data_IF_588675780995
#
_entry.id   IF_588675780995
#
_cell.length_a   1.000
_cell.length_b   1.000
_cell.length_c   1.000
_cell.angle_alpha   90.00
_cell.angle_beta   90.00
_cell.angle_gamma   90.00
#
_symmetry.space_group_name_H-M   'P 1'
#
loop_
_entity.id
_entity.type
_entity.pdbx_description
1 polymer ?
#
# COMPACT_ATOMS: atom_id res chain seq x y z
N UNK A 1 -7.63 -0.48 -13.12
CA UNK A 1 -8.02 -1.53 -12.13
C UNK A 1 -6.42 -2.32 -11.96
N UNK A 2 -6.24 -3.31 -12.64
CA UNK A 2 -5.40 -4.48 -12.63
C UNK A 2 -4.01 -3.88 -12.53
N UNK A 3 -3.84 -3.72 -13.85
CA UNK A 3 -2.62 -3.13 -14.26
C UNK A 3 -1.67 -2.08 -12.62
N UNK A 4 -2.59 -1.17 -12.18
CA UNK A 4 -2.26 -0.41 -11.16
C UNK A 4 -1.93 -1.59 -9.97
N UNK A 5 -2.73 -2.85 -9.54
CA UNK A 5 -2.46 -3.83 -8.63
C UNK A 5 -1.33 -4.62 -9.08
N UNK A 6 -1.01 -4.98 -10.06
CA UNK A 6 -0.22 -5.92 -10.57
C UNK A 6 1.41 -5.12 -10.57
N UNK A 7 1.14 -3.57 -10.70
CA UNK A 7 2.73 -3.08 -10.41
C UNK A 7 2.86 -2.28 -8.91
N UNK A 8 1.87 -2.38 -7.95
CA UNK A 8 1.81 -2.37 -6.69
C UNK A 8 2.50 -3.49 -5.89
N UNK A 9 2.21 -5.12 -6.90
CA UNK A 9 2.11 -6.22 -6.01
C UNK A 9 3.92 -5.99 -6.86
N UNK A 10 4.55 -5.41 -7.81
CA UNK A 10 5.77 -5.86 -7.68
C UNK A 10 6.65 -4.51 -7.06
N UNK A 11 6.02 -3.51 -6.77
CA UNK A 11 6.77 -2.55 -5.93
C UNK A 11 7.06 -3.62 -4.71
N UNK A 12 5.90 -4.04 -3.72
CA UNK A 12 5.73 -4.65 -2.72
C UNK A 12 6.94 -6.36 -3.21
N UNK A 13 6.97 -7.11 -3.64
CA UNK A 13 8.29 -8.07 -4.19
C UNK A 13 9.64 -7.28 -3.87
N UNK A 14 9.73 -6.46 -4.61
CA UNK A 14 11.35 -5.39 -4.61
C UNK A 14 11.55 -5.21 -3.60
N UNK A 15 10.86 -4.49 -2.61
CA UNK A 15 10.54 -4.03 -1.26
C UNK A 15 11.01 -5.35 -0.65
N UNK A 16 10.07 -6.25 -0.50
CA UNK A 16 10.48 -7.84 0.54
C UNK A 16 12.00 -8.08 -0.01
N UNK A 17 12.20 -8.38 -0.90
CA UNK A 17 13.54 -9.14 -1.54
C UNK A 17 14.87 -8.63 -0.89
N UNK A 18 14.66 -7.30 -0.67
CA UNK A 18 15.88 -6.43 0.04
C UNK A 18 15.68 -6.04 1.37
N UNK A 19 14.33 -6.41 2.30
CA UNK A 19 14.42 -5.67 3.17
C UNK A 19 14.59 -7.21 4.05
N UNK A 20 15.16 -6.89 5.72
CA UNK A 20 15.24 -5.16 6.17
C UNK A 20 17.03 -4.57 5.45
N UNK A 21 17.08 -3.21 5.48
CA UNK A 21 17.82 -2.76 4.89
C UNK A 21 18.92 -2.49 6.01
N UNK A 22 18.26 -1.62 7.37
CA UNK A 22 18.79 -0.60 7.93
C UNK A 22 19.56 -2.06 9.83
N UNK A 23 18.51 -2.99 9.90
CA UNK A 23 17.98 -3.91 10.71
C UNK A 23 17.84 -2.86 12.01
N UNK A 24 17.63 -1.74 12.08
CA UNK A 24 16.50 -0.85 12.95
C UNK A 24 15.20 -1.76 13.59
N UNK A 25 15.11 -1.38 15.06
CA UNK A 25 13.62 -1.65 15.19
C UNK A 25 12.34 -1.34 14.64
N UNK A 26 11.93 -0.59 13.54
CA UNK A 26 10.75 -0.26 13.35
C UNK A 26 10.68 -1.46 11.96
N UNK A 27 12.13 -1.88 11.58
CA UNK A 27 12.16 -2.97 10.69
C UNK A 27 11.23 -4.26 11.08
N UNK A 28 11.27 -4.46 12.27
CA UNK A 28 10.60 -5.61 12.89
C UNK A 28 9.03 -5.72 13.37
N UNK A 29 8.46 -4.27 13.14
CA UNK A 29 7.31 -3.68 12.79
C UNK A 29 7.02 -3.48 11.51
N UNK A 30 7.33 -3.09 10.55
CA UNK A 30 7.03 -2.97 9.21
C UNK A 30 7.00 -4.04 8.34
N UNK A 31 7.72 -5.19 8.79
CA UNK A 31 7.84 -6.40 8.55
C UNK A 31 6.53 -7.15 7.68
N UNK A 32 5.87 -7.55 9.13
CA UNK A 32 5.04 -7.94 8.82
C UNK A 32 3.76 -7.51 8.02
N UNK A 33 3.16 -6.27 8.32
CA UNK A 33 2.60 -4.92 7.50
C UNK A 33 3.09 -5.15 5.51
N UNK A 34 4.20 -5.61 5.20
CA UNK A 34 4.46 -5.46 3.94
C UNK A 34 4.27 -7.13 3.86
N UNK A 35 4.30 -8.26 4.22
CA UNK A 35 3.86 -9.67 4.02
C UNK A 35 2.35 -9.64 3.60
N UNK A 36 1.91 -8.90 4.94
CA UNK A 36 0.51 -9.20 5.00
C UNK A 36 -0.69 -8.24 3.56
N UNK A 37 0.54 -6.89 3.42
CA UNK A 37 -0.45 -6.15 2.29
C UNK A 37 0.14 -7.09 0.69
N UNK A 38 1.39 -7.39 0.48
CA UNK A 38 1.91 -8.38 -0.28
C UNK A 38 0.52 -9.70 -1.08
N UNK A 39 0.89 -9.97 0.25
CA UNK A 39 -0.44 -11.48 0.18
C UNK A 39 -1.60 -11.03 -0.27
N UNK A 40 -2.32 -10.23 0.47
CA UNK A 40 -3.93 -9.53 0.13
C UNK A 40 -3.58 -8.59 -1.41
N UNK A 41 -2.48 -8.16 -1.62
CA UNK A 41 -2.87 -7.81 -3.27
C UNK A 41 -2.73 -9.04 -4.07
N UNK A 42 -1.63 -9.54 -4.10
CA UNK A 42 -1.71 -11.64 -4.50
C UNK A 42 -3.00 -11.98 -4.60
N UNK A 43 -3.66 -12.00 -3.64
CA UNK A 43 -5.29 -12.50 -3.63
C UNK A 43 -5.96 -11.78 -4.27
N UNK A 44 -6.03 -10.21 -4.47
CA UNK A 44 -6.63 -9.35 -5.10
C UNK A 44 -6.40 -9.39 -6.88
N UNK A 45 -5.32 -9.74 -7.05
CA UNK A 45 -5.15 -10.01 -8.34
C UNK A 45 -5.59 -11.61 -9.10
N UNK A 46 -5.18 -12.55 -8.14
CA UNK A 46 -5.88 -13.95 -8.44
C UNK A 46 -7.76 -13.71 -8.72
N UNK A 47 -8.56 -13.05 -7.89
CA UNK A 47 -9.95 -12.62 -8.00
C UNK A 47 -10.25 -12.05 -9.27
N UNK A 48 -9.22 -10.81 -9.82
CA UNK A 48 -9.89 -10.33 -11.18
C UNK A 48 -9.52 -10.86 -11.93
N UNK A 49 -8.76 -12.31 -12.27
CA UNK A 49 -8.34 -12.79 -13.31
C UNK A 49 -9.98 -14.13 -13.28
N UNK A 50 -10.20 -13.77 -12.31
CA UNK A 50 -11.70 -14.89 -12.52
C UNK A 50 -12.41 -14.39 -13.47
N UNK A 51 -13.46 -15.63 -14.37
CA UNK A 51 -14.20 -14.72 -15.02
C UNK A 51 -15.73 -14.07 -14.38
N UNK A 52 -15.78 -14.72 -13.12
CA UNK A 52 -16.82 -14.01 -12.61
C UNK A 52 -16.14 -13.65 -10.86
N UNK A 53 -15.65 -12.70 -10.83
CA UNK A 53 -15.23 -12.09 -9.65
C UNK A 53 -15.91 -12.37 -8.26
N UNK A 54 -15.52 -12.74 -6.88
CA UNK A 54 -16.42 -12.86 -5.66
C UNK A 54 -16.05 -11.16 -5.48
N UNK A 55 -17.15 -10.38 -5.93
CA UNK A 55 -17.07 -9.01 -5.21
C UNK A 55 -16.98 -9.09 -3.56
N UNK A 56 -17.57 -9.96 -3.18
CA UNK A 56 -17.64 -9.61 -1.27
C UNK A 56 -16.01 -9.72 -0.84
N UNK A 57 -14.98 -10.91 -1.43
CA UNK A 57 -14.40 -11.08 -1.06
C UNK A 57 -13.31 -10.38 -1.24
N UNK A 58 -13.32 -9.23 -2.33
CA UNK A 58 -12.45 -8.55 -3.64
C UNK A 58 -13.04 -7.29 -2.37
N UNK A 59 -14.16 -6.68 -1.77
CA UNK A 59 -14.25 -5.87 -0.78
C UNK A 59 -13.37 -5.98 0.55
N UNK A 60 -13.08 -7.08 0.72
CA UNK A 60 -12.81 -7.11 2.03
C UNK A 60 -10.99 -6.95 1.75
N UNK A 61 -10.42 -7.75 0.89
CA UNK A 61 -9.31 -7.74 0.50
C UNK A 61 -8.75 -5.85 0.13
N UNK A 62 -9.84 -5.24 -0.23
CA UNK A 62 -9.67 -3.81 -0.97
C UNK A 62 -9.15 -3.10 1.08
N UNK A 63 -10.55 -3.73 1.80
CA UNK A 63 -10.36 -3.10 3.73
C UNK A 63 -9.09 -3.27 4.08
N UNK A 64 -8.71 -4.40 3.70
CA UNK A 64 -7.37 -5.07 4.64
C UNK A 64 -6.14 -4.13 4.11
N UNK A 65 -6.14 -4.42 2.79
CA UNK A 65 -4.98 -3.36 2.16
C UNK A 65 -5.00 -1.87 2.61
N UNK A 66 -5.88 -0.82 2.70
CA UNK A 66 -5.96 0.02 3.22
C UNK A 66 -5.66 0.45 4.55
N UNK A 67 -5.91 -0.59 5.19
CA UNK A 67 -5.53 -0.64 6.81
C UNK A 67 -4.54 -0.62 6.77
N UNK A 68 -3.84 -1.76 6.25
CA UNK A 68 -2.30 -1.97 5.99
C UNK A 68 -1.57 -0.77 5.71
N UNK A 69 -1.79 -0.43 4.71
CA UNK A 69 -0.96 1.27 4.55
C UNK A 69 -1.36 2.52 5.31
N UNK A 70 -2.77 2.88 6.28
CA UNK A 70 -2.55 3.49 6.96
C UNK A 70 -2.10 2.98 8.66
N UNK A 71 -1.78 1.68 8.69
CA UNK A 71 -0.29 1.37 9.90
C UNK A 71 0.58 1.59 9.40
N UNK A 72 1.37 1.10 7.97
CA UNK A 72 2.40 1.41 7.14
C UNK A 72 3.01 3.20 7.56
N UNK A 73 1.99 3.93 7.02
CA UNK A 73 2.44 5.36 6.60
C UNK A 73 3.55 5.67 7.94
N UNK A 74 2.78 5.94 9.01
CA UNK A 74 3.78 6.82 9.97
C UNK A 74 4.95 5.64 10.32
N UNK A 75 4.94 4.16 9.97
CA UNK A 75 5.92 3.23 10.64
C UNK A 75 7.25 3.57 9.30
N UNK A 76 6.94 4.18 8.07
CA UNK A 76 7.83 4.26 6.80
C UNK A 76 8.10 6.13 7.25
N UNK A 77 7.51 6.55 7.27
CA UNK A 77 8.06 8.22 7.87
C UNK A 77 9.09 7.73 8.77
N UNK A 78 8.74 7.01 10.11
CA UNK A 78 9.99 7.33 11.16
C UNK A 78 10.68 6.61 10.85
N UNK A 79 10.52 5.34 10.54
CA UNK A 79 12.06 4.19 9.56
C UNK A 79 12.79 5.51 8.52
N UNK A 80 12.34 5.92 7.90
CA UNK A 80 12.79 6.67 6.61
C UNK A 80 13.70 7.88 7.57
N UNK A 81 13.32 8.71 8.73
CA UNK A 81 13.79 9.50 9.37
C UNK A 81 15.41 8.94 10.25
N UNK A 82 14.85 7.87 11.07
CA UNK A 82 15.33 7.16 11.64
C UNK A 82 16.82 6.51 10.91
N UNK A 83 16.77 5.77 10.16
CA UNK A 83 17.53 5.02 8.39
C UNK A 83 18.40 6.67 8.19
N UNK A 84 18.24 7.36 8.22
CA UNK A 84 19.01 8.25 7.44
C UNK A 84 19.84 8.94 8.80
N UNK A 85 18.99 9.01 9.84
CA UNK A 85 20.29 9.57 11.18
C UNK A 85 20.96 9.08 11.62
N UNK A 86 20.77 7.49 11.64
CA UNK A 86 21.97 6.72 12.18
C UNK A 86 23.17 5.96 10.91
N UNK A 87 22.57 6.81 9.45
CA UNK A 87 23.69 6.68 8.38
C UNK A 87 24.38 5.32 8.50
N UNK A 88 23.65 4.15 8.67
CA UNK A 88 23.94 2.48 8.38
C UNK A 88 24.22 2.53 6.84
N UNK A 89 22.94 2.97 6.52
CA UNK A 89 22.37 2.48 4.78
C UNK A 89 22.69 3.95 4.09
N UNK A 90 23.62 3.83 2.98
CA UNK A 90 23.49 5.17 2.07
C UNK A 90 22.26 5.81 2.12
N UNK A 91 21.54 7.20 2.51
CA UNK A 91 21.01 8.05 2.18
C UNK A 91 20.11 7.42 0.97
N UNK A 92 20.72 7.60 -0.34
CA UNK A 92 19.99 7.41 -1.98
C UNK A 92 19.34 6.26 -1.58
N UNK A 93 19.77 5.00 -0.96
CA UNK A 93 19.20 3.71 -0.68
C UNK A 93 17.72 3.79 0.32
N UNK A 94 17.83 4.86 1.41
CA UNK A 94 16.91 4.72 2.06
C UNK A 94 15.86 5.46 1.30
N UNK A 95 15.73 6.72 0.42
CA UNK A 95 14.93 7.74 -0.39
C UNK A 95 14.95 6.93 -1.42
N UNK A 96 15.11 6.13 -2.26
CA UNK A 96 14.86 5.17 -3.24
C UNK A 96 13.29 4.35 -2.48
N UNK A 97 13.77 3.91 -1.59
CA UNK A 97 13.11 2.97 -0.57
C UNK A 97 11.38 4.07 -0.26
N UNK A 98 11.67 5.11 0.28
CA UNK A 98 10.57 6.08 0.85
C UNK A 98 10.31 6.74 -0.71
N UNK A 99 10.34 6.90 -1.68
CA UNK A 99 9.24 6.98 -3.40
C UNK A 99 9.32 5.68 -4.14
N UNK A 100 9.21 4.28 -3.08
CA UNK A 100 8.90 3.44 -3.68
C UNK A 100 7.29 3.05 -3.25
N UNK A 101 7.33 3.53 -1.33
CA UNK A 101 6.07 3.48 -0.92
C UNK A 101 5.25 4.77 -1.07
N UNK A 102 6.11 5.84 -1.33
CA UNK A 102 5.09 6.98 -2.01
C UNK A 102 4.37 6.51 -3.48
N UNK A 103 5.62 5.63 -4.34
CA UNK A 103 4.46 5.49 -5.54
C UNK A 103 3.25 4.48 -5.47
N UNK A 104 3.25 3.34 -4.22
CA UNK A 104 2.23 2.21 -3.77
C UNK A 104 0.91 3.52 -3.06
N UNK A 105 1.14 4.39 -2.54
CA UNK A 105 0.23 5.37 -2.07
C UNK A 105 0.07 6.26 -3.38
N UNK A 106 0.25 6.64 -4.35
CA UNK A 106 -0.47 7.06 -5.18
C UNK A 106 -1.10 6.22 -6.20
N UNK A 107 -0.49 4.66 -6.45
CA UNK A 107 -1.12 3.48 -6.84
C UNK A 107 -2.52 3.39 -5.88
N UNK A 108 -2.37 3.29 -5.03
CA UNK A 108 -3.84 3.21 -3.92
C UNK A 108 -5.06 3.97 -4.22
N UNK A 109 -4.26 5.38 -4.14
CA UNK A 109 -5.35 6.62 -4.49
C UNK A 109 -5.77 6.87 -6.28
N UNK A 110 -5.35 6.13 -6.60
CA UNK A 110 -5.64 5.58 -8.76
C UNK A 110 -6.68 4.55 -8.33
N UNK A 111 -7.02 3.58 -7.35
CA UNK A 111 -8.03 2.62 -7.56
C UNK A 111 -9.20 3.32 -6.66
N UNK A 112 -8.56 4.03 -6.11
CA UNK A 112 -10.61 4.63 -5.51
C UNK A 112 -11.67 5.31 -6.50
N UNK A 113 -11.27 5.29 -7.54
CA UNK A 113 -12.71 5.74 -8.70
C UNK A 113 -13.07 4.68 -9.20
N UNK A 114 -12.42 3.09 -9.25
CA UNK A 114 -12.65 1.97 -9.55
C UNK A 114 -13.54 1.33 -8.43
N UNK A 115 -12.50 1.15 -7.17
CA UNK A 115 -13.95 0.62 -5.97
C UNK A 115 -15.19 1.32 -5.73
N UNK A 116 -15.23 2.79 -6.29
CA UNK A 116 -16.30 3.20 -6.31
C UNK A 116 -17.08 3.21 -7.05
N UNK A 117 -16.25 2.73 -8.51
CA UNK A 117 -17.14 2.25 -9.56
C UNK A 117 -18.07 0.93 -9.21
N UNK A 118 -17.35 -0.05 -8.52
CA UNK A 118 -17.42 -1.43 -8.47
C UNK A 118 -18.53 -1.58 -7.50
N UNK A 119 -18.79 -0.52 -6.16
CA UNK A 119 -19.74 -1.09 -4.75
C UNK A 119 -20.10 0.21 -4.68
N UNK A 120 -20.01 1.36 -5.40
CA UNK A 120 -20.66 2.70 -4.95
C UNK A 120 -20.00 3.36 -3.90
N UNK A 121 -20.66 4.72 -3.72
CA UNK A 121 -20.05 5.94 -2.40
C UNK A 121 -19.72 4.94 -1.31
N UNK A 122 -21.42 5.03 -0.89
CA UNK A 122 -21.64 4.85 0.10
C UNK A 122 -20.58 3.87 1.09
N UNK A 123 -20.65 2.77 -0.05
CA UNK A 123 -19.59 1.34 0.58
C UNK A 123 -18.27 1.75 0.62
N UNK A 124 -17.96 2.45 -0.38
CA UNK A 124 -16.98 2.92 -0.27
C UNK A 124 -15.80 3.74 0.59
N UNK A 125 -16.90 3.91 1.32
CA UNK A 125 -16.83 4.89 2.80
C UNK A 125 -15.67 3.61 4.19
N UNK A 126 -16.52 2.71 3.58
CA UNK A 126 -15.89 1.24 4.56
C UNK A 126 -14.79 0.65 4.28
N UNK A 127 -14.53 0.69 2.89
CA UNK A 127 -13.14 0.28 1.77
C UNK A 127 -12.56 1.28 2.37
N UNK A 128 -12.60 2.08 1.63
CA UNK A 128 -11.07 3.38 1.88
C UNK A 128 -11.38 3.96 2.68
N UNK A 129 -10.32 4.59 3.36
CA UNK A 129 -9.96 5.82 4.60
C UNK A 129 -10.25 7.01 4.29
N UNK A 130 -10.44 8.14 4.52
CA UNK A 130 -10.30 8.97 4.31
C UNK A 130 -9.27 10.21 3.57
N UNK A 131 -8.30 9.62 4.08
CA UNK A 131 -6.90 9.98 3.32
C UNK A 131 -6.95 9.95 2.11
N UNK A 132 -7.47 9.04 1.53
CA UNK A 132 -7.15 8.49 -0.37
C UNK A 132 -9.08 8.69 -0.60
N UNK A 133 -9.62 9.19 -0.20
CA UNK A 133 -11.23 9.58 -0.59
C UNK A 133 -10.99 11.32 -0.60
N UNK A 134 -9.90 11.74 -0.80
CA UNK A 134 -9.89 13.88 -1.06
C UNK A 134 -10.48 13.97 -2.38
N UNK A 135 -11.32 14.65 -2.53
CA UNK A 135 -11.79 15.25 -3.46
C UNK A 135 -10.88 15.93 -4.04
N UNK A 136 -10.59 15.99 -5.88
CA UNK A 136 -9.25 16.79 -6.37
C UNK A 136 -10.33 18.20 -6.15
N UNK A 137 -10.21 19.15 -5.22
CA UNK A 137 -10.52 20.53 -4.87
C UNK A 137 -11.15 20.65 -3.71
N UNK A 138 -10.60 19.77 -2.35
CA UNK A 138 -10.71 20.48 -1.05
C UNK A 138 -9.42 21.07 -0.62
N UNK A 139 -9.38 22.35 -1.28
CA UNK A 139 -8.00 23.28 -0.71
C UNK A 139 -8.66 23.50 0.82
N UNK A 140 -7.49 23.00 1.78
CA UNK A 140 -7.56 23.71 3.10
C UNK A 140 -6.26 24.74 2.87
#
# INVERSE_FOLDING_TARGET
MYYTIARTYQIFQYILANFPINNNPLESRIRPLLYESNHVIYQILLILHQSQPNLHQLKQLFSVLYRDDEALDPLIREWGRASIWMEITPSNVVQHRLDLYQSIQKDLERLVPYIKGIYGEEDTRYIVPPLYRKEVGANY
#
